data_IF_038719760348
#
_entry.id   IF_038719760348
#
_cell.length_a   1.000
_cell.length_b   1.000
_cell.length_c   1.000
_cell.angle_alpha   90.00
_cell.angle_beta   90.00
_cell.angle_gamma   90.00
#
_symmetry.space_group_name_H-M   'P 1'
#
loop_
_entity.id
_entity.type
_entity.pdbx_description
1 polymer ?
#
# COMPACT_ATOMS: atom_id res chain seq x y z
N UNK A 1 6.86 34.44 3.23
CA UNK A 1 8.22 33.58 2.98
C UNK A 1 8.75 32.69 3.25
N UNK A 2 8.27 31.55 1.92
CA UNK A 2 7.92 30.20 2.43
C UNK A 2 9.25 30.04 0.83
N UNK A 3 10.29 30.24 0.34
CA UNK A 3 10.88 30.25 -0.82
C UNK A 3 12.26 30.10 -0.50
N UNK A 4 12.65 28.95 0.36
CA UNK A 4 13.92 28.38 0.60
C UNK A 4 14.39 26.90 1.38
N UNK A 5 13.26 25.85 0.49
CA UNK A 5 13.67 24.87 0.81
C UNK A 5 14.06 24.25 -0.31
N UNK A 6 15.57 24.04 0.08
CA UNK A 6 15.32 23.10 -1.90
C UNK A 6 15.70 21.80 -1.42
N UNK A 7 15.10 21.28 -2.46
CA UNK A 7 14.40 19.23 -1.96
C UNK A 7 15.95 18.85 -2.13
N UNK A 8 17.34 19.58 -2.33
CA UNK A 8 17.96 18.39 -2.13
C UNK A 8 18.76 18.74 -1.02
N UNK A 9 18.64 19.84 0.30
CA UNK A 9 19.45 20.16 1.42
C UNK A 9 18.19 19.12 2.65
N UNK A 10 16.88 18.24 2.16
CA UNK A 10 16.53 17.80 2.98
C UNK A 10 17.27 16.32 3.52
N UNK A 11 17.96 16.23 4.75
CA UNK A 11 18.45 15.63 5.54
C UNK A 11 17.22 14.82 5.83
N UNK A 12 17.03 13.50 5.68
CA UNK A 12 16.19 12.71 6.17
C UNK A 12 16.82 11.96 7.28
N UNK A 13 16.54 11.66 8.25
CA UNK A 13 17.19 11.15 9.27
C UNK A 13 16.98 9.50 9.29
N UNK A 14 16.90 8.54 8.67
CA UNK A 14 16.25 7.37 8.37
C UNK A 14 17.22 6.79 9.66
N UNK A 15 16.02 6.55 10.36
CA UNK A 15 16.52 5.81 11.80
C UNK A 15 16.22 4.60 11.32
N UNK A 16 17.22 3.56 10.92
CA UNK A 16 16.94 1.98 10.99
C UNK A 16 16.32 1.84 12.16
N UNK A 17 15.03 2.12 12.65
CA UNK A 17 14.10 1.14 13.57
C UNK A 17 14.65 -0.04 13.46
N UNK A 18 15.11 -1.01 14.43
CA UNK A 18 15.87 -2.43 13.83
C UNK A 18 14.02 -3.32 13.32
N UNK A 19 15.12 -4.19 12.84
CA UNK A 19 14.21 -5.34 12.63
C UNK A 19 12.84 -5.21 12.13
N UNK A 20 12.43 -4.47 10.58
CA UNK A 20 11.43 -4.35 10.51
C UNK A 20 10.87 -5.50 9.68
N UNK A 21 9.55 -5.59 9.64
CA UNK A 21 9.10 -6.89 9.34
C UNK A 21 7.72 -6.51 8.65
N UNK A 22 7.08 -6.62 7.25
CA UNK A 22 5.79 -6.13 7.02
C UNK A 22 4.87 -6.94 6.83
N UNK A 23 3.64 -6.60 6.60
CA UNK A 23 2.92 -7.05 5.85
C UNK A 23 2.16 -6.63 5.06
N UNK A 24 2.21 -7.60 3.76
CA UNK A 24 1.53 -7.40 1.85
C UNK A 24 0.43 -8.13 1.68
N UNK A 25 -0.67 -6.85 1.12
CA UNK A 25 -1.60 -7.65 0.76
C UNK A 25 -2.13 -6.50 -0.53
N UNK A 26 -3.62 -6.93 -0.94
CA UNK A 26 -3.78 -6.35 -2.05
C UNK A 26 -5.35 -5.79 -1.66
N UNK A 27 -6.13 -5.50 -2.34
CA UNK A 27 -7.64 -5.32 -2.11
C UNK A 27 -7.52 -3.95 -3.65
N UNK A 28 -9.15 -4.65 -3.82
CA UNK A 28 -9.73 -3.76 -5.58
C UNK A 28 -10.64 -3.39 -4.93
N UNK A 29 -11.20 -2.31 -5.78
CA UNK A 29 -12.11 -1.87 -6.74
C UNK A 29 -12.52 -1.99 -7.90
N UNK A 30 -14.06 -1.53 -8.26
CA UNK A 30 -14.45 -1.19 -9.63
C UNK A 30 -14.24 0.43 -10.01
N UNK A 31 -13.58 0.57 -11.03
CA UNK A 31 -13.62 2.03 -11.64
C UNK A 31 -14.43 1.98 -13.34
N UNK A 32 -15.23 2.55 -13.31
CA UNK A 32 -16.38 2.34 -14.70
C UNK A 32 -17.37 1.62 -14.86
N UNK A 33 -16.17 -0.17 -14.87
CA UNK A 33 -17.27 -1.12 -14.65
C UNK A 33 -16.19 -2.54 -14.28
N UNK A 34 -17.19 -3.91 -13.89
CA UNK A 34 -17.14 -4.63 -13.19
C UNK A 34 -15.90 -5.25 -14.00
N UNK A 35 -15.51 -4.75 -15.31
CA UNK A 35 -14.51 -5.21 -16.59
C UNK A 35 -13.04 -4.59 -16.02
N UNK A 36 -13.36 -3.53 -15.19
CA UNK A 36 -12.46 -2.66 -14.80
C UNK A 36 -11.75 -2.70 -13.38
N UNK A 37 -11.52 -3.90 -13.14
CA UNK A 37 -11.04 -3.68 -11.36
C UNK A 37 -9.64 -2.93 -11.41
N UNK A 38 -9.40 -2.13 -10.14
CA UNK A 38 -8.30 -1.27 -9.73
C UNK A 38 -8.14 -1.96 -8.42
N UNK A 39 -6.15 -2.02 -8.67
CA UNK A 39 -5.93 -2.47 -6.94
C UNK A 39 -5.21 -1.90 -6.39
N UNK A 40 -5.40 -1.99 -5.06
CA UNK A 40 -4.48 -0.96 -4.45
C UNK A 40 -3.47 -1.96 -3.46
N UNK A 41 -2.43 -1.74 -3.96
CA UNK A 41 -1.16 -2.66 -3.17
C UNK A 41 -0.62 -1.65 -1.87
N UNK A 42 -0.84 -2.63 -1.06
CA UNK A 42 0.13 -1.73 0.09
C UNK A 42 1.17 -2.64 1.01
N UNK A 43 2.08 -2.16 2.08
CA UNK A 43 1.95 -2.61 3.11
C UNK A 43 2.51 -1.70 4.13
N UNK A 44 2.00 -2.52 5.65
CA UNK A 44 2.12 -2.36 6.57
C UNK A 44 3.04 -2.50 7.25
N UNK A 45 4.03 -1.94 8.25
CA UNK A 45 4.83 -2.27 9.58
C UNK A 45 3.91 -3.43 10.49
N UNK A 46 4.54 -4.70 10.21
CA UNK A 46 3.83 -5.56 10.99
C UNK A 46 3.82 -5.20 12.49
N UNK A 47 4.71 -4.69 13.16
CA UNK A 47 4.67 -4.23 14.64
C UNK A 47 3.60 -2.91 14.60
N UNK A 48 3.76 -2.16 14.14
CA UNK A 48 3.23 -0.72 14.51
C UNK A 48 1.56 -0.58 13.85
N UNK A 49 1.31 -1.51 12.36
CA UNK A 49 0.27 -1.74 11.45
C UNK A 49 0.15 -0.01 10.61
N UNK A 50 1.30 1.11 10.91
CA UNK A 50 1.32 2.08 9.75
C UNK A 50 1.82 1.56 8.11
N UNK A 51 1.23 2.47 7.49
CA UNK A 51 1.45 2.09 6.33
C UNK A 51 2.97 2.27 5.83
N UNK A 52 3.96 1.22 5.21
CA UNK A 52 5.08 1.79 5.04
C UNK A 52 5.16 2.43 3.30
N UNK A 53 4.01 1.52 2.59
CA UNK A 53 4.17 2.20 1.13
C UNK A 53 3.02 1.57 0.43
N UNK A 54 2.66 2.04 -0.47
CA UNK A 54 1.56 1.73 -1.58
C UNK A 54 1.33 2.46 -3.02
N UNK A 55 1.05 0.97 -3.80
CA UNK A 55 1.19 1.25 -5.06
C UNK A 55 -0.36 0.82 -5.88
N UNK A 56 -0.96 1.61 -6.87
CA UNK A 56 -2.30 1.67 -7.89
C UNK A 56 -2.01 0.81 -9.43
N UNK A 57 -2.53 0.24 -9.23
CA UNK A 57 -2.32 -0.61 -10.45
C UNK A 57 -3.01 -1.87 -10.84
N UNK A 58 -2.74 -2.63 -12.16
CA UNK A 58 -3.33 -4.03 -12.48
C UNK A 58 -2.57 -4.93 -11.11
N UNK A 59 -3.55 -6.17 -11.41
CA UNK A 59 -3.27 -7.31 -10.43
C UNK A 59 -1.97 -8.24 -11.51
N UNK A 60 -1.07 -7.77 -11.46
CA UNK A 60 0.21 -8.00 -11.92
C UNK A 60 1.69 -7.33 -11.39
N UNK A 61 2.40 -8.66 -11.76
CA UNK A 61 3.64 -8.62 -10.71
C UNK A 61 4.58 -7.31 -11.34
N UNK A 62 4.39 -6.43 -12.49
CA UNK A 62 5.63 -5.46 -12.57
C UNK A 62 4.56 -4.59 -11.58
N UNK A 63 3.18 -4.08 -10.57
CA UNK A 63 2.77 -3.56 -9.89
C UNK A 63 3.53 -4.13 -8.62
N UNK A 64 3.63 -5.32 -8.41
CA UNK A 64 4.12 -5.46 -7.19
C UNK A 64 5.65 -5.51 -6.86
N UNK A 65 6.61 -5.34 -8.13
CA UNK A 65 7.90 -5.13 -8.08
C UNK A 65 7.83 -3.20 -7.83
N UNK A 66 7.13 -2.71 -8.33
CA UNK A 66 6.94 -1.55 -8.42
C UNK A 66 7.23 -1.05 -6.63
N UNK A 67 6.00 -1.69 -5.71
CA UNK A 67 5.55 -1.85 -4.41
C UNK A 67 6.95 -2.62 -3.65
N UNK A 68 7.52 -3.27 -4.18
CA UNK A 68 8.42 -4.12 -3.65
C UNK A 68 9.94 -2.78 -3.83
N UNK A 69 10.26 -2.13 -4.86
CA UNK A 69 11.22 -1.04 -5.10
C UNK A 69 11.06 0.21 -3.64
N UNK A 70 9.50 0.28 -3.89
CA UNK A 70 9.43 1.24 -2.59
C UNK A 70 9.68 0.55 -1.04
N UNK A 71 9.59 -0.48 -1.31
CA UNK A 71 9.60 -1.39 0.56
C UNK A 71 11.76 -1.47 0.59
N UNK A 72 12.42 -0.86 -0.51
CA UNK A 72 14.10 -1.22 -0.52
C UNK A 72 14.75 -0.70 0.62
N UNK A 73 14.27 1.07 0.87
CA UNK A 73 14.48 1.56 1.62
C UNK A 73 14.58 1.97 3.46
N UNK A 74 13.09 0.65 3.46
CA UNK A 74 12.71 0.38 5.02
C UNK A 74 14.00 -0.87 5.22
N UNK A 75 14.38 -1.68 4.11
CA UNK A 75 15.64 -2.53 5.02
C UNK A 75 14.58 -3.80 5.35
N UNK A 76 13.35 -4.05 5.08
CA UNK A 76 12.35 -5.30 5.68
C UNK A 76 13.51 -6.44 5.26
N UNK A 77 13.13 -7.53 6.95
CA UNK A 77 14.18 -8.21 6.67
C UNK A 77 13.00 -9.49 6.81
N UNK A 78 11.35 -9.14 6.79
CA UNK A 78 10.65 -10.05 6.88
C UNK A 78 9.23 -10.16 6.51
N UNK A 79 8.81 -10.91 5.50
CA UNK A 79 7.26 -10.60 4.71
C UNK A 79 6.58 -11.24 4.95
N UNK A 80 5.14 -11.19 5.15
CA UNK A 80 3.83 -11.69 5.41
C UNK A 80 2.92 -11.51 4.59
N UNK A 81 2.22 -12.62 3.87
CA UNK A 81 1.21 -12.54 2.50
C UNK A 81 0.10 -13.55 2.43
N UNK A 82 -0.89 -13.52 2.31
CA UNK A 82 -1.43 -14.42 1.57
C UNK A 82 -1.56 -15.38 1.34
N UNK A 83 -0.44 -15.45 0.25
CA UNK A 83 -0.18 -16.39 -0.87
C UNK A 83 -0.60 -16.66 -2.37
N UNK A 84 -0.65 -15.01 -2.53
CA UNK A 84 -0.58 -14.44 -3.93
C UNK A 84 0.76 -14.95 -4.68
N UNK A 85 0.35 -15.57 -5.78
CA UNK A 85 1.70 -16.21 -6.39
C UNK A 85 3.02 -15.18 -6.92
N UNK A 86 2.51 -14.12 -6.88
CA UNK A 86 3.95 -13.04 -7.10
C UNK A 86 4.69 -13.10 -6.02
N UNK A 87 3.88 -12.87 -4.57
CA UNK A 87 5.32 -13.17 -3.58
C UNK A 87 5.99 -13.88 -3.48
N UNK A 88 5.35 -14.99 -4.11
CA UNK A 88 6.45 -16.09 -3.63
C UNK A 88 7.36 -16.41 -5.48
N UNK A 89 7.36 -15.70 -6.05
CA UNK A 89 8.08 -15.41 -7.14
C UNK A 89 8.83 -14.52 -7.02
N UNK A 90 8.67 -13.46 -6.28
CA UNK A 90 9.77 -11.89 -6.09
C UNK A 90 9.76 -12.04 -4.69
N UNK A 91 9.67 -12.55 -3.61
CA UNK A 91 10.26 -12.29 -2.31
C UNK A 91 11.21 -13.83 -2.18
N UNK A 92 12.41 -13.41 -1.63
CA UNK A 92 13.25 -14.66 -1.24
C UNK A 92 12.48 -15.73 0.19
N UNK A 93 12.50 -16.88 -0.19
CA UNK A 93 11.89 -17.98 0.36
C UNK A 93 12.13 -17.88 1.85
N UNK A 94 13.03 -17.45 2.67
CA UNK A 94 14.13 -17.34 3.50
C UNK A 94 13.31 -16.48 4.23
N UNK A 95 12.66 -14.90 4.10
CA UNK A 95 12.49 -13.75 4.42
C UNK A 95 10.47 -14.09 4.08
N UNK A 96 10.45 -15.29 3.52
CA UNK A 96 8.44 -15.06 3.39
C UNK A 96 7.90 -16.21 4.38
N UNK A 97 6.70 -15.40 4.65
CA UNK A 97 6.09 -16.46 5.24
C UNK A 97 4.49 -16.33 5.01
N UNK A 98 3.79 -17.23 4.32
CA UNK A 98 2.52 -17.19 3.59
C UNK A 98 1.86 -17.91 4.89
N UNK A 99 0.50 -17.06 5.31
CA UNK A 99 -0.35 -17.64 6.33
C UNK A 99 -1.23 -15.95 6.38
N UNK A 100 -2.63 -16.73 7.49
CA UNK A 100 -3.61 -15.66 7.48
C UNK A 100 -3.22 -15.28 9.00
N UNK A 101 -2.11 -15.69 9.94
CA UNK A 101 -1.74 -15.62 10.68
C UNK A 101 -0.96 -14.50 11.30
N UNK A 102 -0.69 -13.89 10.22
CA UNK A 102 0.21 -13.15 10.22
C UNK A 102 -0.22 -11.86 9.44
N UNK A 103 -1.69 -11.62 9.14
CA UNK A 103 -2.08 -10.48 7.94
C UNK A 103 -3.42 -10.14 8.52
N UNK A 104 -3.54 -10.32 9.67
CA UNK A 104 -4.78 -9.29 10.63
C UNK A 104 -4.96 -7.85 10.71
N UNK A 105 -3.41 -6.93 10.59
CA UNK A 105 -3.63 -5.71 10.67
C UNK A 105 -3.83 -5.60 9.24
N UNK A 106 -2.96 -6.16 8.07
CA UNK A 106 -3.60 -5.29 7.00
C UNK A 106 -4.64 -5.72 6.19
N UNK A 107 -5.55 -6.65 7.27
CA UNK A 107 -7.38 -6.67 7.05
C UNK A 107 -7.98 -6.07 7.73
N UNK A 108 -7.48 -5.55 8.65
CA UNK A 108 -8.28 -4.67 9.18
C UNK A 108 -7.68 -3.03 9.01
N UNK A 109 -6.50 -3.11 8.12
CA UNK A 109 -6.89 -1.83 7.27
C UNK A 109 -7.55 -1.60 5.97
N UNK A 110 -7.23 -2.86 5.39
CA UNK A 110 -8.55 -3.30 4.21
C UNK A 110 -10.25 -2.94 4.77
N UNK A 111 -10.28 -3.23 5.94
CA UNK A 111 -11.45 -2.82 6.43
C UNK A 111 -11.94 -1.74 6.64
N UNK A 112 -11.28 -0.83 7.30
CA UNK A 112 -10.87 0.63 7.50
C UNK A 112 -11.22 1.42 6.44
N UNK A 113 -10.06 1.24 5.39
CA UNK A 113 -10.26 2.55 3.82
C UNK A 113 -11.92 1.87 3.38
N UNK A 114 -11.97 1.07 3.35
CA UNK A 114 -13.49 0.16 2.64
C UNK A 114 -14.60 1.46 3.32
N UNK A 115 -14.36 1.37 4.62
CA UNK A 115 -15.56 2.24 5.26
C UNK A 115 -15.61 4.04 5.23
N UNK A 116 -13.84 4.01 5.34
CA UNK A 116 -13.84 5.60 5.11
C UNK A 116 -13.72 6.05 3.62
N UNK A 117 -13.45 5.07 2.38
CA UNK A 117 -13.68 5.47 0.91
C UNK A 117 -14.36 4.84 0.64
N UNK A 118 -15.96 5.81 0.46
CA UNK A 118 -16.87 4.83 0.15
C UNK A 118 -16.50 3.90 -1.70
N UNK A 119 -15.73 4.76 -2.32
CA UNK A 119 -15.47 4.23 -3.64
C UNK A 119 -14.74 2.90 -3.65
N UNK A 120 -14.63 2.50 -2.73
CA UNK A 120 -13.93 1.41 -2.28
C UNK A 120 -14.70 -0.43 -2.00
N UNK A 121 -16.15 0.41 -2.04
CA UNK A 121 -16.74 -0.71 -1.44
C UNK A 121 -17.58 -1.57 -2.27
N UNK A 122 -18.29 -0.81 -3.44
CA UNK A 122 -19.70 -1.55 -3.90
C UNK A 122 -20.08 -0.23 -5.08
N UNK A 123 -20.03 -0.99 -6.63
CA UNK A 123 -20.63 0.00 -7.82
C UNK A 123 -21.57 0.62 -7.44
N UNK A 124 -22.40 0.42 -7.31
CA UNK A 124 -23.73 0.48 -7.15
C UNK A 124 -24.35 1.65 -6.09
N UNK A 125 -23.08 1.87 -5.23
CA UNK A 125 -23.32 3.15 -4.48
C UNK A 125 -22.65 4.47 -5.03
N UNK A 126 -21.11 4.08 -4.95
CA UNK A 126 -20.24 5.12 -5.56
C UNK A 126 -19.26 4.42 -6.18
N UNK A 127 -18.52 4.77 -7.13
CA UNK A 127 -17.73 4.57 -8.10
C UNK A 127 -16.78 5.73 -8.81
N UNK A 128 -15.11 5.01 -9.10
CA UNK A 128 -15.11 6.08 -10.16
C UNK A 128 -15.43 5.81 -11.39
N UNK A 129 -15.40 7.06 -12.25
CA UNK A 129 -15.62 6.74 -13.67
C UNK A 129 -14.00 6.58 -14.69
N UNK A 130 -12.89 7.22 -13.85
CA UNK A 130 -11.64 7.53 -14.33
C UNK A 130 -11.02 6.56 -13.32
N UNK A 131 -9.37 5.95 -14.01
CA UNK A 131 -8.76 5.34 -13.04
C UNK A 131 -7.99 6.50 -12.52
N UNK A 132 -7.70 8.03 -12.99
CA UNK A 132 -7.06 9.05 -12.76
C UNK A 132 -7.86 9.65 -11.54
N UNK A 133 -9.17 9.64 -11.14
CA UNK A 133 -9.78 10.05 -9.86
C UNK A 133 -9.60 8.95 -9.22
N UNK A 134 -9.72 8.02 -9.52
CA UNK A 134 -9.49 6.67 -8.51
C UNK A 134 -8.73 6.64 -7.66
N UNK A 135 -7.41 6.72 -8.11
CA UNK A 135 -6.46 6.89 -7.42
C UNK A 135 -5.31 8.26 -6.79
N UNK A 136 -6.19 9.31 -7.53
CA UNK A 136 -5.85 10.41 -6.64
C UNK A 136 -6.99 10.66 -5.59
N UNK A 137 -7.94 9.94 -4.73
CA UNK A 137 -9.09 9.80 -4.12
C UNK A 137 -8.39 8.88 -3.13
N UNK A 138 -7.83 8.10 -3.36
CA UNK A 138 -7.34 6.95 -2.72
C UNK A 138 -5.75 7.80 -2.01
N UNK A 139 -5.28 7.93 -3.18
CA UNK A 139 -3.91 8.21 -3.07
C UNK A 139 -3.74 9.92 -1.82
N UNK A 140 -4.51 10.18 -1.85
CA UNK A 140 -4.95 12.06 -1.12
C UNK A 140 -5.67 11.62 0.37
N UNK A 141 -6.14 10.39 0.10
CA UNK A 141 -6.82 9.58 1.38
C UNK A 141 -5.70 9.37 2.43
N UNK A 142 -4.79 8.52 1.67
CA UNK A 142 -3.55 7.74 2.42
C UNK A 142 -2.24 8.81 2.78
N UNK A 143 -2.40 9.94 1.72
CA UNK A 143 -1.46 10.75 2.27
C UNK A 143 -1.97 11.74 3.54
N UNK A 144 -3.05 12.36 3.60
CA UNK A 144 -3.50 13.18 4.67
C UNK A 144 -3.76 11.95 5.96
N UNK A 145 -4.40 11.02 5.73
CA UNK A 145 -4.77 10.33 7.54
C UNK A 145 -3.68 9.25 7.66
N UNK A 146 -2.89 8.89 6.90
CA UNK A 146 -1.84 7.56 7.32
C UNK A 146 -0.34 7.97 7.14
N UNK A 147 -0.33 8.68 6.38
CA UNK A 147 1.26 9.83 6.23
C UNK A 147 1.43 11.09 6.98
N UNK A 148 0.10 11.90 7.56
CA UNK A 148 0.33 12.99 8.03
C UNK A 148 0.72 13.93 7.26
N UNK A 149 0.32 14.03 5.68
CA UNK A 149 0.70 15.14 4.50
C UNK A 149 -0.11 15.97 4.75
N UNK A 150 0.15 17.11 4.89
CA UNK A 150 -0.70 18.16 4.64
C UNK A 150 -1.08 18.60 2.77
N UNK A 151 -1.66 18.18 2.23
CA UNK A 151 -2.24 18.07 1.02
C UNK A 151 -2.97 18.91 0.90
#
# INVERSE_FOLDING_TARGET
>A
MLNGLNPQEVTVEIQKVGDQEAELDEMWSDVQSKAHPRWLWHAIDHTTGEILTYTLGDHKDEVFLTLKALLEPFGIHRFYTDGWGAYERHLPSEQHTVGKANTQKIERKHLTLRIRIKRLVRKTICFSKLDKMHDIVVGLFINRYEFGVLV
#
